data_IF_151170502478
#
_entry.id   IF_151170502478
#
_cell.length_a   1.000
_cell.length_b   1.000
_cell.length_c   1.000
_cell.angle_alpha   90.00
_cell.angle_beta   90.00
_cell.angle_gamma   90.00
#
_symmetry.space_group_name_H-M   'P 1'
#
loop_
_entity.id
_entity.type
_entity.pdbx_description
1 polymer ?
#
# COMPACT_ATOMS: atom_id res chain seq x y z
N UNK A 1 -1.48 -8.54 1.29
CA UNK A 1 -2.83 -7.78 1.41
C UNK A 1 -3.20 -7.14 0.72
N UNK A 2 -4.12 -6.18 0.67
CA UNK A 2 -4.37 -4.95 0.18
C UNK A 2 -4.00 -4.22 1.31
N UNK A 3 -3.47 -2.59 1.25
CA UNK A 3 -3.06 -1.73 2.15
C UNK A 3 -4.54 -1.56 2.90
N UNK A 4 -4.92 -1.50 4.13
CA UNK A 4 -5.30 -0.74 5.11
C UNK A 4 -5.99 0.46 4.20
N UNK A 5 -7.47 0.78 4.29
CA UNK A 5 -8.13 1.72 3.85
C UNK A 5 -7.62 2.96 4.66
N UNK A 6 -7.85 2.61 5.65
CA UNK A 6 -7.07 4.12 7.10
C UNK A 6 -6.36 3.25 8.10
N UNK A 7 -5.67 4.18 8.39
CA UNK A 7 -4.79 4.17 9.43
C UNK A 7 -5.17 3.05 10.85
N UNK A 8 -4.63 2.31 11.12
CA UNK A 8 -5.14 1.53 12.70
C UNK A 8 -5.42 2.39 13.96
N UNK A 9 -4.52 3.51 13.69
CA UNK A 9 -4.44 4.02 14.84
C UNK A 9 -5.16 5.60 15.07
N UNK A 10 -5.08 6.41 13.91
CA UNK A 10 -5.36 7.91 13.80
C UNK A 10 -6.55 7.60 12.72
N UNK A 11 -7.30 6.94 12.16
CA UNK A 11 -8.25 6.92 11.18
C UNK A 11 -7.88 7.92 10.06
N UNK A 12 -6.76 8.56 9.78
CA UNK A 12 -6.78 9.22 8.70
C UNK A 12 -6.59 7.87 7.10
N UNK A 13 -7.33 8.45 5.85
CA UNK A 13 -6.98 7.56 4.73
C UNK A 13 -5.63 7.49 4.11
N UNK A 14 -5.01 6.46 4.11
CA UNK A 14 -3.73 5.98 3.50
C UNK A 14 -3.61 5.49 2.45
N UNK A 15 -4.57 4.19 1.71
CA UNK A 15 -4.73 3.74 0.54
C UNK A 15 -4.60 4.59 -0.67
N UNK A 16 -5.35 5.73 -0.40
CA UNK A 16 -5.34 6.85 -1.80
C UNK A 16 -3.78 7.02 -1.96
N UNK A 17 -2.81 7.25 -1.19
CA UNK A 17 -1.32 7.22 -1.04
C UNK A 17 -0.48 6.70 -1.48
N UNK A 18 -0.85 5.20 -1.95
CA UNK A 18 0.05 4.31 -1.55
C UNK A 18 0.73 4.09 -2.90
N UNK A 19 -0.22 3.67 -4.48
CA UNK A 19 0.64 3.57 -5.39
C UNK A 19 1.36 4.73 -5.75
N UNK A 20 1.25 6.11 -5.47
CA UNK A 20 2.24 7.47 -5.39
C UNK A 20 3.50 6.97 -4.60
N UNK A 21 3.16 6.70 -3.57
CA UNK A 21 5.06 6.02 -2.89
C UNK A 21 5.20 5.14 -3.11
N UNK A 22 4.48 4.23 -3.30
CA UNK A 22 5.09 2.55 -4.44
C UNK A 22 5.87 3.12 -5.45
N UNK A 23 5.25 4.37 -6.51
CA UNK A 23 6.18 4.61 -7.63
C UNK A 23 7.25 5.08 -6.95
N UNK A 24 6.75 6.51 -6.45
CA UNK A 24 8.20 7.56 -6.15
C UNK A 24 9.70 6.52 -5.44
N UNK A 25 9.44 5.56 -4.44
CA UNK A 25 10.28 4.90 -3.68
C UNK A 25 10.87 3.62 -4.97
N UNK A 26 10.22 3.64 -5.76
CA UNK A 26 10.60 2.87 -6.83
C UNK A 26 11.50 3.83 -8.03
N UNK A 27 11.63 4.91 -7.81
CA UNK A 27 12.69 5.48 -8.78
C UNK A 27 13.54 5.80 -7.83
N UNK A 28 13.69 5.37 -6.67
CA UNK A 28 15.05 5.89 -6.02
C UNK A 28 15.22 6.86 -4.94
N UNK A 29 13.62 7.62 -4.92
CA UNK A 29 13.47 8.39 -3.59
C UNK A 29 13.85 8.08 -2.47
N UNK A 30 13.74 8.97 -1.43
CA UNK A 30 13.88 8.95 -0.22
C UNK A 30 12.48 8.59 0.20
N UNK A 31 12.10 7.54 1.01
CA UNK A 31 10.82 7.37 1.74
C UNK A 31 10.51 8.42 3.01
N UNK A 32 11.34 8.70 3.75
CA UNK A 32 10.78 9.71 4.27
C UNK A 32 10.57 11.07 3.31
N UNK A 33 11.05 11.34 2.63
CA UNK A 33 10.95 12.82 1.95
C UNK A 33 9.91 12.61 1.01
N UNK A 34 9.06 11.52 0.67
CA UNK A 34 8.56 10.71 0.12
C UNK A 34 6.73 11.10 1.09
N UNK A 35 6.82 10.55 2.10
CA UNK A 35 5.80 10.59 3.45
C UNK A 35 5.59 11.55 3.41
N UNK A 36 6.70 12.61 3.45
CA UNK A 36 6.61 14.16 3.84
C UNK A 36 5.80 15.00 2.87
N UNK A 37 5.98 14.75 1.51
CA UNK A 37 5.40 15.59 0.31
C UNK A 37 3.72 14.61 0.38
N UNK A 38 3.91 13.54 0.70
CA UNK A 38 2.25 13.01 1.08
C UNK A 38 1.36 13.84 1.78
N UNK A 39 1.99 14.39 2.62
CA UNK A 39 0.94 15.24 4.02
C UNK A 39 0.55 14.28 5.25
N UNK A 40 2.20 12.95 5.30
CA UNK A 40 1.85 12.38 6.77
C UNK A 40 2.86 12.56 7.01
N UNK A 41 2.17 13.17 8.42
CA UNK A 41 3.39 13.65 9.70
C UNK A 41 3.18 12.67 10.55
N UNK A 42 2.32 11.82 11.27
CA UNK A 42 2.11 11.23 12.60
C UNK A 42 2.83 10.17 12.03
N UNK A 43 3.47 9.64 12.96
CA UNK A 43 4.17 8.00 12.91
C UNK A 43 3.20 7.15 12.40
N UNK A 44 2.16 7.28 12.82
CA UNK A 44 0.94 5.81 13.35
C UNK A 44 0.39 5.49 11.71
N UNK A 45 0.62 7.49 10.74
CA UNK A 45 -0.09 6.89 9.61
C UNK A 45 1.32 6.15 8.44
N UNK A 46 2.22 6.91 8.63
CA UNK A 46 3.76 6.54 8.24
C UNK A 46 3.56 4.92 8.11
N UNK A 47 3.90 4.50 9.76
CA UNK A 47 4.18 3.42 9.22
C UNK A 47 3.38 1.79 8.32
N UNK A 48 2.09 2.36 7.92
CA UNK A 48 1.07 1.69 7.49
C UNK A 48 1.52 1.51 5.75
N UNK A 49 2.56 2.31 5.35
CA UNK A 49 3.05 2.42 4.09
C UNK A 49 4.44 1.77 3.94
N UNK A 50 5.19 2.36 5.35
CA UNK A 50 6.80 1.30 5.05
C UNK A 50 6.94 0.30 5.72
N UNK A 51 5.97 -0.05 6.59
CA UNK A 51 5.67 -1.85 6.61
C UNK A 51 4.98 -2.66 6.10
N UNK A 52 4.13 -2.03 4.96
CA UNK A 52 2.99 -2.52 3.96
C UNK A 52 3.87 -3.44 2.95
N UNK A 53 3.95 -5.03 3.34
CA UNK A 53 4.25 -6.07 2.05
C UNK A 53 2.63 -6.29 1.26
N UNK A 54 2.52 -6.27 -0.04
CA UNK A 54 1.34 -6.33 -1.08
C UNK A 54 1.73 -8.38 -1.39
N UNK A 55 1.23 -9.08 -0.84
CA UNK A 55 1.69 -10.37 -1.06
C UNK A 55 0.09 -10.61 -1.67
N UNK A 56 -0.81 -9.48 -2.19
CA UNK A 56 -2.54 -10.24 -2.75
C UNK A 56 -1.82 -10.67 -4.10
N UNK A 57 -0.41 -10.01 -4.86
CA UNK A 57 -0.43 -11.08 -6.24
C UNK A 57 0.32 -12.14 -6.24
N UNK A 58 0.73 -13.07 -5.09
CA UNK A 58 1.37 -14.53 -4.94
C UNK A 58 0.32 -15.03 -4.42
N UNK A 59 -1.04 -14.46 -3.95
CA UNK A 59 -2.23 -15.11 -3.53
C UNK A 59 -3.25 -15.70 -4.64
N UNK A 60 -2.98 -14.60 -5.63
CA UNK A 60 -4.19 -14.42 -6.58
C UNK A 60 -3.56 -15.66 -7.75
N UNK A 61 -2.30 -15.75 -7.84
CA UNK A 61 -1.96 -16.93 -8.33
C UNK A 61 -2.56 -18.63 -7.91
N UNK A 62 -2.95 -18.74 -6.55
CA UNK A 62 -3.29 -20.22 -6.04
C UNK A 62 -4.87 -19.77 -5.78
N UNK A 63 -5.66 -18.67 -6.13
CA UNK A 63 -7.11 -19.03 -6.36
C UNK A 63 -7.88 -20.32 -6.66
N UNK A 64 -7.81 -21.09 -6.01
CA UNK A 64 -8.59 -21.77 -6.77
C UNK A 64 -10.18 -22.34 -6.52
N UNK A 65 -10.46 -21.98 -7.41
CA UNK A 65 -11.75 -21.43 -7.93
C UNK A 65 -11.58 -21.75 -9.62
N UNK A 66 -11.98 -23.12 -9.57
CA UNK A 66 -12.86 -23.54 -10.75
C UNK A 66 -13.72 -22.19 -11.01
N UNK A 67 -13.66 -21.20 -12.32
CA UNK A 67 -14.16 -20.32 -12.73
C UNK A 67 -14.24 -20.59 -14.06
N UNK A 68 -14.93 -21.29 -14.85
CA UNK A 68 -15.57 -21.52 -16.00
C UNK A 68 -15.15 -20.12 -17.03
N UNK A 69 -15.56 -20.15 -18.30
CA UNK A 69 -15.08 -19.12 -19.29
C UNK A 69 -14.17 -17.99 -19.01
N UNK A 70 -13.05 -18.69 -19.44
CA UNK A 70 -12.10 -17.42 -20.69
C UNK A 70 -13.20 -17.46 -21.98
N UNK A 71 -13.37 -15.91 -21.93
CA UNK A 71 -14.73 -15.88 -23.38
C UNK A 71 -13.30 -15.12 -24.26
#
# INVERSE_FOLDING_TARGET
MIIPVRCFTCGKVVADKYEQFKREVRQGEDPAVVLDRLGLHRYCCRRMLLSHVDIIDSFMAFSTSESTEVK
#
